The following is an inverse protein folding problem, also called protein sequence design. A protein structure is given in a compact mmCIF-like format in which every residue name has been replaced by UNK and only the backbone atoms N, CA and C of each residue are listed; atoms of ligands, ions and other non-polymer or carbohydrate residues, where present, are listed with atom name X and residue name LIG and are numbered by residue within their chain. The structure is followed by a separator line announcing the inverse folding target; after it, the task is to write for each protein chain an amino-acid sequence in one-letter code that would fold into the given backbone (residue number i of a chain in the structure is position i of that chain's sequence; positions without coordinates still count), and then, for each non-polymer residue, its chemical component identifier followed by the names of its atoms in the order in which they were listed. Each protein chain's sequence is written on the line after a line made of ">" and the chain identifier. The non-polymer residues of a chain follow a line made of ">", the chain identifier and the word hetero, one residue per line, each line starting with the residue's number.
data_IF_643391266107
#
_entry.id   IF_643391266107
#
_cell.length_a   1.000
_cell.length_b   1.000
_cell.length_c   1.000
_cell.angle_alpha   90.00
_cell.angle_beta   90.00
_cell.angle_gamma   90.00
#
_symmetry.space_group_name_H-M   'P 1'
#
loop_
_entity.id
_entity.type
_entity.pdbx_description
1 polymer ?
#
# COMPACT_ATOMS: atom_id res chain seq x y z
N UNK A 1 5.21 8.93 2.86
CA UNK A 1 4.59 7.56 3.10
C UNK A 1 3.36 6.92 2.15
N UNK A 2 3.11 5.98 2.08
CA UNK A 2 2.43 5.21 0.52
C UNK A 2 0.97 4.31 1.21
N UNK A 3 0.30 4.61 0.97
CA UNK A 3 -1.68 4.37 1.39
C UNK A 3 -2.29 3.40 0.51
N UNK A 4 -2.57 2.20 0.35
CA UNK A 4 -3.63 1.69 0.09
C UNK A 4 -5.17 1.60 0.50
N UNK A 5 -5.63 2.31 0.09
CA UNK A 5 -7.03 2.46 0.84
C UNK A 5 -8.06 2.21 -0.22
N UNK A 6 -9.26 1.82 0.90
CA UNK A 6 -10.89 0.86 0.12
C UNK A 6 -11.46 2.60 0.34
N UNK A 7 -12.57 3.12 -0.32
CA UNK A 7 -13.29 4.36 -0.21
C UNK A 7 -14.41 3.78 -1.41
N UNK A 8 -15.55 4.81 -0.81
CA UNK A 8 -16.50 4.53 -1.41
C UNK A 8 -16.62 5.79 -2.79
N UNK A 9 -15.90 6.79 -2.97
CA UNK A 9 -15.54 7.44 -4.12
C UNK A 9 -14.71 7.18 -4.75
N UNK A 10 -14.26 7.19 -6.41
CA UNK A 10 -13.17 6.73 -7.16
C UNK A 10 -11.72 8.15 -7.44
N UNK A 11 -11.67 8.39 -5.92
CA UNK A 11 -10.50 9.50 -5.64
C UNK A 11 -9.45 8.42 -4.67
N UNK A 12 -8.42 8.85 -5.23
CA UNK A 12 -6.98 8.41 -4.66
C UNK A 12 -6.41 8.85 -3.28
N UNK A 13 -6.41 10.19 -3.75
CA UNK A 13 -6.15 10.86 -2.73
C UNK A 13 -6.44 11.10 -1.13
N UNK A 14 -5.74 10.75 -0.13
CA UNK A 14 -6.36 11.04 1.50
C UNK A 14 -6.61 12.46 1.76
N UNK A 15 -5.79 13.53 1.24
CA UNK A 15 -5.61 14.62 1.52
C UNK A 15 -7.38 14.91 0.78
N UNK A 16 -7.58 14.54 -0.52
CA UNK A 16 -8.93 15.12 -0.77
C UNK A 16 -10.21 14.26 -0.26
N UNK A 17 -9.86 13.03 0.03
CA UNK A 17 -11.08 12.22 0.63
C UNK A 17 -11.27 13.00 2.23
N UNK A 18 -10.52 13.49 2.98
CA UNK A 18 -10.59 14.41 4.17
C UNK A 18 -11.16 15.79 4.22
N UNK A 19 -10.62 16.30 3.11
CA UNK A 19 -11.20 17.80 2.26
C UNK A 19 -13.08 17.54 2.80
N UNK A 20 -13.29 16.30 1.74
CA UNK A 20 -14.69 16.68 1.57
C UNK A 20 -15.82 15.47 2.25
N UNK A 21 -14.77 15.40 3.36
CA UNK A 21 -15.09 13.91 4.63
C UNK A 21 -15.99 12.94 4.43
N UNK A 22 -15.18 12.37 2.89
CA UNK A 22 -15.55 10.85 2.70
C UNK A 22 -14.98 10.35 3.36
N UNK A 23 -15.69 8.71 3.15
CA UNK A 23 -15.02 8.02 4.28
C UNK A 23 -14.52 6.58 3.28
N UNK A 24 -13.31 6.14 4.11
CA UNK A 24 -12.26 5.23 3.59
C UNK A 24 -11.62 4.49 4.73
N UNK A 25 -10.81 3.06 4.15
CA UNK A 25 -10.55 2.30 5.29
C UNK A 25 -8.93 2.35 4.62
N UNK A 26 -7.92 2.70 5.79
CA UNK A 26 -6.50 2.28 4.94
C UNK A 26 -6.58 0.86 5.35
N UNK A 27 -6.11 0.24 4.13
CA UNK A 27 -5.95 -1.46 4.23
C UNK A 27 -4.44 -1.71 4.72
N UNK A 28 -3.56 -0.62 4.17
CA UNK A 28 -2.22 -1.07 4.12
C UNK A 28 -1.44 -0.04 4.30
N UNK A 29 -0.30 0.45 4.87
CA UNK A 29 0.65 1.57 4.58
C UNK A 29 1.61 1.17 4.65
N UNK A 30 3.18 1.79 3.58
CA UNK A 30 4.19 1.31 3.45
C UNK A 30 5.12 2.65 3.22
N UNK A 31 6.41 2.96 3.98
CA UNK A 31 7.27 3.41 4.18
C UNK A 31 8.52 3.53 3.41
N UNK A 32 8.98 4.46 2.49
CA UNK A 32 10.21 4.66 1.92
C UNK A 32 10.22 3.56 0.20
N UNK A 33 9.11 2.87 0.31
CA UNK A 33 9.18 1.63 -1.00
C UNK A 33 7.71 1.77 -1.12
N UNK A 34 7.23 1.10 -2.35
CA UNK A 34 5.80 0.51 -2.53
C UNK A 34 5.68 -0.91 -3.28
N UNK A 35 5.04 -1.81 -2.60
CA UNK A 35 4.63 -3.15 -2.77
C UNK A 35 4.79 -3.59 -4.31
N UNK A 36 5.43 -4.04 -4.59
CA UNK A 36 4.82 -5.07 -6.25
C UNK A 36 3.67 -5.06 -6.24
N UNK A 37 3.37 -5.95 -5.45
CA UNK A 37 1.75 -5.92 -5.46
C UNK A 37 0.37 -4.93 -5.54
N UNK A 38 1.45 -4.16 -4.95
CA UNK A 38 0.02 -3.34 -4.79
C UNK A 38 0.36 -2.07 -6.00
N UNK A 39 1.21 -2.46 -7.05
CA UNK A 39 1.06 -1.84 -8.45
C UNK A 39 0.07 -2.40 -9.25
N UNK A 40 0.36 -4.31 -9.27
CA UNK A 40 -0.76 -5.15 -9.36
C UNK A 40 -2.06 -5.23 -9.66
N UNK A 41 -2.39 -4.23 -8.96
CA UNK A 41 -4.07 -4.30 -8.56
C UNK A 41 -4.71 -3.15 -9.20
N UNK A 42 -3.63 -2.48 -10.28
CA UNK A 42 -4.45 -1.13 -11.16
C UNK A 42 -3.55 -1.27 -12.67
N UNK A 43 -3.75 -0.97 -13.38
CA UNK A 43 -4.02 -0.25 -14.84
C UNK A 43 -3.53 0.66 -15.26
N UNK A 44 -2.94 1.58 -16.17
CA UNK A 44 -2.49 2.64 -16.63
C UNK A 44 -4.45 3.89 -16.85
N UNK A 45 -5.35 2.74 -17.41
CA UNK A 45 -6.49 3.25 -17.63
C UNK A 45 -7.05 3.61 -16.24
N UNK A 46 -6.71 3.18 -15.06
CA UNK A 46 -7.12 3.15 -13.26
C UNK A 46 -6.04 4.98 -12.97
N UNK A 47 -5.55 5.35 -13.37
CA UNK A 47 -4.90 6.33 -13.27
C UNK A 47 -5.71 7.77 -13.33
N UNK A 48 -5.86 8.68 -12.30
CA UNK A 48 -6.83 9.83 -11.93
C UNK A 48 -5.43 10.72 -11.45
N UNK A 49 -5.66 12.43 -12.51
CA UNK A 49 -5.42 13.23 -11.74
C UNK A 49 -4.95 13.93 -10.63
N UNK A 50 -4.35 14.08 -9.47
CA UNK A 50 -4.32 14.75 -8.59
C UNK A 50 -4.00 15.64 -8.50
N UNK A 51 -4.37 16.85 -7.69
CA UNK A 51 -3.40 18.16 -7.35
C UNK A 51 -2.94 17.87 -5.75
N UNK A 52 -1.49 17.79 -5.91
CA UNK A 52 -1.11 17.71 -4.21
C UNK A 52 -0.69 19.19 -4.15
N UNK A 53 -0.83 19.83 -2.87
CA UNK A 53 -0.76 20.84 -2.50
C UNK A 53 0.68 20.27 -1.71
N UNK A 54 1.64 21.11 -1.44
CA UNK A 54 2.51 21.25 -0.78
C UNK A 54 3.45 22.42 -0.02
N UNK A 55 4.40 22.31 0.73
CA UNK A 55 5.31 23.60 1.05
C UNK A 55 6.71 23.31 0.88
N UNK A 56 7.23 24.05 0.22
CA UNK A 56 8.91 24.03 0.59
C UNK A 56 9.38 24.06 2.09
N UNK A 57 10.77 24.43 1.70
CA UNK A 57 11.39 24.71 3.36
C UNK A 57 11.37 25.89 3.92
N UNK A 58 10.94 26.52 3.06
CA UNK A 58 10.79 28.74 3.61
C UNK A 58 9.26 28.58 3.77
N UNK A 59 8.54 27.34 4.03
CA UNK A 59 6.65 27.50 3.82
C UNK A 59 6.06 27.88 2.40
N UNK A 60 6.31 28.20 1.18
CA UNK A 60 5.84 28.66 0.07
C UNK A 60 5.12 27.47 -0.42
N UNK A 61 3.73 27.52 -0.74
CA UNK A 61 3.01 27.04 -1.00
C UNK A 61 3.27 26.51 -2.40
N UNK A 62 3.17 25.09 -3.02
CA UNK A 62 2.74 24.77 -4.39
C UNK A 62 2.35 23.92 -4.53
N UNK A 63 1.46 23.81 -6.02
CA UNK A 63 0.68 22.83 -6.71
C UNK A 63 1.63 22.07 -7.63
N UNK A 64 1.04 20.88 -7.40
CA UNK A 64 1.49 20.01 -8.64
C UNK A 64 0.75 18.83 -8.43
N UNK A 65 0.23 18.57 -10.24
CA UNK A 65 -0.05 17.37 -10.49
C UNK A 65 0.86 16.63 -10.92
N UNK A 66 -0.17 15.23 -10.28
CA UNK A 66 0.44 14.07 -9.99
C UNK A 66 -0.76 12.52 -11.10
N UNK A 67 -0.49 11.63 -11.32
CA UNK A 67 -1.14 10.51 -11.63
C UNK A 67 -1.70 9.66 -10.53
N UNK A 68 -2.62 9.06 -9.53
CA UNK A 68 -2.44 7.65 -8.68
C UNK A 68 -3.66 6.63 -9.12
N UNK A 69 -3.68 5.98 -8.61
CA UNK A 69 -4.33 4.45 -9.71
C UNK A 69 -5.25 4.44 -8.09
N UNK A 70 -6.47 4.64 -8.87
CA UNK A 70 -7.80 4.11 -8.62
C UNK A 70 -8.96 3.61 -9.01
N UNK A 71 -9.18 2.38 -8.89
CA UNK A 71 -9.97 0.94 -9.36
C UNK A 71 -11.28 0.54 -8.87
N UNK A 72 -12.25 -0.35 -9.20
CA UNK A 72 -12.96 -1.38 -8.19
C UNK A 72 -12.45 -2.25 -7.59
N UNK A 73 -12.72 -3.11 -6.33
CA UNK A 73 -12.28 -3.79 -5.89
C UNK A 73 -12.47 -5.08 -7.05
N UNK A 74 -13.37 -5.46 -7.50
CA UNK A 74 -13.32 -6.51 -8.56
C UNK A 74 -12.55 -6.10 -9.74
N UNK A 75 -12.22 -4.72 -9.98
CA UNK A 75 -11.09 -4.77 -10.92
C UNK A 75 -9.86 -4.95 -10.17
N UNK A 76 -9.65 -4.65 -9.13
CA UNK A 76 -8.12 -5.32 -8.58
C UNK A 76 -7.49 -6.27 -8.76
N UNK A 77 -9.12 -7.41 -7.48
CA UNK A 77 -8.81 -8.69 -7.51
C UNK A 77 -8.05 -9.22 -9.06
N UNK A 78 -9.20 -9.00 -10.35
CA UNK A 78 -9.32 -9.06 -11.71
C UNK A 78 -7.55 -8.73 -12.30
N UNK A 79 -7.11 -7.68 -11.61
CA UNK A 79 -5.97 -7.49 -12.51
C UNK A 79 -4.98 -8.05 -11.77
N UNK A 80 -5.18 -8.45 -9.87
CA UNK A 80 -4.07 -9.41 -9.16
C UNK A 80 -4.20 -10.58 -10.14
N UNK A 81 -5.27 -11.38 -10.04
CA UNK A 81 -5.11 -12.80 -10.86
C UNK A 81 -4.24 -12.60 -12.31
N UNK A 82 -4.21 -11.53 -12.94
CA UNK A 82 -3.57 -11.82 -14.46
C UNK A 82 -2.30 -11.32 -14.68
N UNK A 83 -1.89 -11.00 -13.16
CA UNK A 83 -0.49 -10.00 -12.98
C UNK A 83 0.69 -11.10 -13.11
N UNK A 84 0.24 -12.55 -13.08
CA UNK A 84 1.21 -13.61 -12.87
C UNK A 84 2.48 -13.60 -14.14
N UNK A 85 2.45 -13.24 -15.10
CA UNK A 85 3.01 -13.08 -16.10
C UNK A 85 4.38 -12.14 -15.97
N UNK A 86 3.59 -10.76 -15.37
CA UNK A 86 4.87 -9.65 -15.14
C UNK A 86 5.60 -10.40 -14.01
N UNK A 87 4.98 -10.67 -13.06
CA UNK A 87 5.85 -10.97 -11.58
C UNK A 87 6.55 -11.80 -11.71
N UNK A 88 6.22 -12.89 -12.71
CA UNK A 88 6.85 -13.75 -13.03
C UNK A 88 8.45 -13.09 -13.93
N UNK A 89 8.01 -12.26 -14.33
CA UNK A 89 9.49 -11.43 -15.22
C UNK A 89 10.42 -10.65 -14.03
N UNK A 90 9.98 -10.46 -12.90
CA UNK A 90 10.19 -9.82 -11.88
C UNK A 90 11.24 -11.09 -11.40
N UNK A 91 10.73 -11.61 -10.37
CA UNK A 91 11.00 -12.98 -9.65
C UNK A 91 11.75 -14.67 -10.28
N UNK A 92 11.07 -14.74 -11.32
CA UNK A 92 11.63 -15.91 -12.30
C UNK A 92 11.69 -17.18 -11.83
N UNK A 93 10.20 -17.07 -10.19
CA UNK A 93 9.75 -18.21 -9.66
C UNK A 93 8.30 -18.43 -9.68
N UNK A 94 8.05 -19.35 -10.26
CA UNK A 94 5.79 -19.38 -10.14
C UNK A 94 5.95 -19.56 -9.11
N UNK A 95 6.32 -20.38 -8.09
CA UNK A 95 5.46 -21.20 -6.55
C UNK A 95 5.93 -19.74 -5.90
N UNK A 96 6.94 -19.02 -6.00
CA UNK A 96 7.06 -17.83 -4.79
C UNK A 96 6.01 -16.74 -5.53
N UNK A 97 5.83 -16.77 -6.65
CA UNK A 97 5.11 -15.63 -7.29
C UNK A 97 3.74 -16.00 -6.85
N UNK A 98 3.21 -17.27 -6.84
CA UNK A 98 2.10 -17.62 -6.79
C UNK A 98 1.36 -17.50 -5.47
N UNK A 99 2.58 -17.78 -4.14
CA UNK A 99 2.30 -17.81 -2.91
C UNK A 99 2.04 -16.56 -2.88
N UNK A 100 2.49 -15.36 -3.11
CA UNK A 100 2.57 -13.45 -2.52
C UNK A 100 0.83 -13.34 -3.66
N UNK A 101 0.75 -13.64 -4.68
CA UNK A 101 -0.77 -13.72 -5.33
C UNK A 101 -1.66 -14.12 -4.39
N UNK A 102 -1.79 -15.24 -4.55
CA UNK A 102 -2.28 -15.94 -3.00
C UNK A 102 -2.91 -15.66 -1.64
N UNK A 103 -1.62 -15.19 -1.14
CA UNK A 103 -1.90 -14.35 -0.17
C UNK A 103 -2.33 -13.08 0.26
N UNK A 104 -2.46 -12.58 -1.24
CA UNK A 104 -2.61 -11.22 -1.28
C UNK A 104 -4.18 -11.01 -1.64
N UNK A 105 -4.42 -11.94 -2.31
CA UNK A 105 -6.17 -12.38 -2.84
C UNK A 105 -6.67 -12.67 -1.70
N UNK A 106 -6.26 -12.98 -0.58
CA UNK A 106 -6.99 -13.80 1.13
C UNK A 106 -7.04 -12.91 1.68
N UNK A 107 -6.13 -11.15 1.44
CA UNK A 107 -6.01 -9.92 2.35
C UNK A 107 -6.67 -9.27 1.33
N UNK A 108 -7.12 -9.49 0.23
CA UNK A 108 -8.30 -8.54 -0.56
C UNK A 108 -10.09 -9.08 -0.47
N UNK A 109 -10.10 -9.24 0.52
CA UNK A 109 -11.57 -9.41 1.42
C UNK A 109 -12.40 -8.59 2.27
N UNK A 110 -13.36 -8.25 2.51
CA UNK A 110 -14.03 -7.85 3.78
C UNK A 110 -14.30 -6.37 3.58
N UNK A 111 -13.62 -5.29 2.36
CA UNK A 111 -14.09 -4.37 1.94
C UNK A 111 -15.63 -3.95 2.35
N UNK A 112 -15.70 -2.38 3.10
CA UNK A 112 -16.58 -1.59 3.18
C UNK A 112 -17.34 -0.80 2.10
N UNK A 113 -16.38 -0.79 0.90
CA UNK A 113 -16.50 0.21 -0.08
C UNK A 113 -16.06 -0.65 -1.55
N UNK A 114 -16.63 0.29 -2.58
CA UNK A 114 -16.29 -0.44 -3.63
C UNK A 114 -15.31 0.09 -4.04
N UNK A 115 -14.34 0.50 -3.77
CA UNK A 115 -13.12 1.08 -5.11
C UNK A 115 -11.97 1.01 -3.84
N UNK A 116 -10.87 0.57 -4.60
CA UNK A 116 -9.32 0.81 -3.99
C UNK A 116 -8.85 1.54 -4.81
N UNK A 117 -7.83 2.51 -3.99
CA UNK A 117 -6.85 3.07 -4.76
C UNK A 117 -5.29 3.30 -3.79
N UNK A 118 -4.34 3.97 -4.44
CA UNK A 118 -3.29 4.10 -3.81
C UNK A 118 -3.10 6.04 -4.27
N UNK A 119 -2.87 6.26 -2.95
CA UNK A 119 -2.47 7.19 -2.38
C UNK A 119 -0.65 7.11 -1.65
N UNK A 120 0.15 7.61 -3.31
CA UNK A 120 1.46 7.98 -2.86
C UNK A 120 1.95 9.23 -3.19
N UNK A 121 1.07 10.10 -3.13
CA UNK A 121 1.49 11.79 -2.74
C UNK A 121 2.57 11.74 -2.14
N UNK A 122 2.64 11.55 -0.73
CA UNK A 122 3.92 11.66 0.14
C UNK A 122 5.34 11.52 -0.33
N UNK A 123 4.78 9.92 -0.74
CA UNK A 123 6.33 8.95 -1.38
C UNK A 123 6.67 10.42 -2.32
N UNK A 124 5.93 10.98 -3.42
CA UNK A 124 6.32 11.28 -4.42
C UNK A 124 7.14 12.68 -4.26
N UNK A 125 6.31 13.82 -3.34
CA UNK A 125 6.92 14.58 -2.73
C UNK A 125 8.43 14.59 -1.73
N UNK A 126 8.11 14.02 -1.40
CA UNK A 126 9.80 13.30 -0.23
C UNK A 126 10.87 12.54 -1.05
N UNK A 127 10.63 11.84 -2.12
CA UNK A 127 11.53 11.29 -2.62
C UNK A 127 12.41 11.52 -4.08
N UNK A 128 11.35 11.97 -4.44
CA UNK A 128 11.59 12.22 -5.97
C UNK A 128 11.47 13.58 -6.49
N UNK A 129 12.15 14.28 -7.36
CA UNK A 129 12.28 15.63 -8.18
C UNK A 129 10.69 15.43 -9.03
N UNK A 130 10.01 16.55 -9.30
CA UNK A 130 8.94 16.49 -9.60
C UNK A 130 9.18 16.08 -11.23
N UNK A 131 9.79 16.54 -11.57
CA UNK A 131 10.70 15.96 -12.87
C UNK A 131 10.55 14.48 -13.06
N UNK A 132 10.52 13.66 -12.06
CA UNK A 132 10.64 12.60 -12.43
C UNK A 132 9.03 11.22 -11.84
N UNK A 133 8.21 12.48 -11.31
CA UNK A 133 6.89 11.97 -11.48
C UNK A 133 6.25 10.68 -12.10
N UNK A 134 6.80 11.24 -13.72
CA UNK A 134 5.86 10.64 -14.53
C UNK A 134 6.47 8.96 -14.47
N UNK A 135 7.57 8.51 -13.95
CA UNK A 135 7.69 7.36 -13.64
C UNK A 135 6.99 6.28 -13.11
N UNK A 136 6.61 6.93 -11.79
CA UNK A 136 5.54 6.37 -11.20
C UNK A 136 4.32 5.82 -12.45
N UNK A 137 3.73 6.66 -12.99
CA UNK A 137 2.73 6.25 -13.89
C UNK A 137 3.17 4.88 -14.76
N UNK A 138 4.16 5.44 -15.08
CA UNK A 138 5.16 3.85 -15.91
C UNK A 138 4.70 2.63 -15.16
N UNK A 139 4.44 2.58 -14.05
CA UNK A 139 4.26 1.04 -13.22
C UNK A 139 3.19 0.56 -12.98
N UNK A 140 2.47 1.07 -14.02
CA UNK A 140 1.05 0.35 -14.27
C UNK A 140 0.60 0.20 -15.61
N UNK A 141 1.87 0.18 -16.58
CA UNK A 141 1.64 -0.08 -17.97
C UNK A 141 2.09 -1.33 -18.14
N UNK A 142 2.19 -2.07 -19.23
CA UNK A 142 2.52 -3.15 -19.97
C UNK A 142 3.43 -3.45 -20.49
N UNK A 143 4.76 -3.26 -20.40
CA UNK A 143 5.67 -2.63 -21.41
C UNK A 143 6.94 -3.55 -20.43
N UNK A 144 8.43 -3.51 -21.03
CA UNK A 144 9.41 -4.09 -20.61
C UNK A 144 9.75 -2.91 -19.30
N UNK A 145 9.56 -1.34 -19.57
CA UNK A 145 10.26 -0.19 -18.47
C UNK A 145 8.74 -0.48 -17.39
N UNK A 146 7.88 -1.42 -17.58
CA UNK A 146 7.08 -1.27 -16.14
C UNK A 146 7.87 -1.98 -15.10
N UNK A 147 8.65 -3.59 -15.78
CA UNK A 147 9.30 -3.88 -14.53
C UNK A 147 10.53 -3.42 -14.27
N UNK A 148 11.62 -2.69 -15.22
CA UNK A 148 12.31 -1.88 -14.40
C UNK A 148 12.09 -0.50 -13.48
N UNK A 149 10.99 0.02 -13.75
CA UNK A 149 10.56 0.84 -12.32
C UNK A 149 9.53 0.77 -11.31
N UNK A 150 8.94 -0.86 -11.79
CA UNK A 150 8.50 -1.85 -10.25
C UNK A 150 9.83 -2.03 -9.49
N UNK A 151 10.80 -2.67 -9.95
CA UNK A 151 11.84 -2.67 -9.06
C UNK A 151 12.53 -1.83 -8.06
N UNK A 152 12.62 -0.28 -9.18
CA UNK A 152 13.04 1.19 -8.62
C UNK A 152 12.03 1.21 -7.22
N UNK A 153 10.98 1.68 -7.80
CA UNK A 153 10.17 2.00 -6.62
C UNK A 153 9.50 0.85 -5.23
N UNK A 154 10.02 -0.83 -5.63
CA UNK A 154 9.63 -1.06 -4.30
C UNK A 154 11.13 -1.32 -3.93
N UNK A 155 12.29 -1.38 -4.35
CA UNK A 155 13.64 -1.19 -3.77
C UNK A 155 14.14 -2.67 -3.79
N UNK A 156 13.41 -3.41 -5.02
CA UNK A 156 13.96 -5.10 -5.30
C UNK A 156 15.16 -5.28 -5.63
N UNK A 157 15.85 -6.29 -5.49
CA UNK A 157 16.83 -6.54 -5.47
C UNK A 157 17.54 -7.42 -6.64
N UNK A 158 17.95 -7.73 -8.07
CA UNK A 158 17.42 -8.71 -8.83
C UNK A 158 18.58 -9.81 -8.56
N UNK A 159 19.68 -10.03 -7.72
CA UNK A 159 20.52 -10.80 -7.54
C UNK A 159 19.96 -11.71 -5.98
N UNK A 160 18.76 -11.35 -5.80
CA UNK A 160 18.38 -12.26 -4.45
C UNK A 160 16.87 -12.69 -4.72
N UNK A 161 16.53 -13.90 -4.93
CA UNK A 161 14.76 -14.59 -5.13
C UNK A 161 13.99 -14.11 -3.44
N UNK A 162 12.91 -13.26 -3.87
CA UNK A 162 11.96 -13.72 -2.55
C UNK A 162 12.56 -15.15 -1.78
N UNK A 163 12.14 -14.94 -0.22
CA UNK A 163 11.61 -15.67 0.17
C UNK A 163 10.38 -16.84 0.29
N UNK A 164 9.71 -17.70 0.27
CA UNK A 164 8.59 -18.43 -0.55
C UNK A 164 7.89 -17.68 1.07
N UNK A 165 6.46 -17.00 1.04
CA UNK A 165 5.79 -16.76 1.90
C UNK A 165 5.65 -17.50 2.83
N UNK A 166 5.42 -18.92 3.39
CA UNK A 166 5.62 -19.74 4.01
C UNK A 166 6.59 -19.56 5.03
N UNK A 167 8.29 -19.08 4.48
CA UNK A 167 9.35 -18.81 5.28
C UNK A 167 9.39 -17.70 5.87
N UNK A 168 8.94 -16.63 4.74
CA UNK A 168 9.14 -15.36 4.99
C UNK A 168 8.62 -14.90 6.52
N UNK A 169 7.12 -15.37 6.72
CA UNK A 169 6.66 -15.01 7.96
C UNK A 169 6.38 -16.36 9.12
N UNK A 170 7.35 -17.53 8.55
CA UNK A 170 7.50 -18.46 10.06
C UNK A 170 8.44 -17.58 11.02
N UNK A 171 9.94 -17.02 10.43
CA UNK A 171 10.66 -16.60 11.50
C UNK A 171 11.11 -15.29 11.14
N UNK A 172 11.49 -14.94 12.76
CA UNK A 172 11.72 -13.38 12.06
C UNK A 172 13.74 -13.16 12.19
N UNK A 173 13.96 -14.21 12.29
CA UNK A 173 15.15 -14.41 12.01
C UNK A 173 15.59 -14.75 10.55
N UNK A 174 15.39 -13.92 9.35
CA UNK A 174 15.61 -14.36 8.18
C UNK A 174 17.46 -13.92 7.93
N UNK A 175 18.37 -14.59 7.64
CA UNK A 175 19.57 -14.66 7.38
C UNK A 175 20.31 -13.71 6.38
N UNK A 176 19.36 -13.65 5.17
CA UNK A 176 20.29 -13.10 3.54
C UNK A 176 19.03 -11.81 3.79
N UNK A 177 20.07 -11.23 3.60
CA UNK A 177 19.24 -9.02 3.28
C UNK A 177 18.93 -8.85 2.39
N UNK A 178 19.31 -9.64 1.55
CA UNK A 178 18.85 -9.45 -0.08
C UNK A 178 17.84 -9.98 -0.07
N UNK A 179 17.79 -10.84 0.33
CA UNK A 179 16.02 -12.24 -0.23
C UNK A 179 15.49 -11.53 0.59
N UNK A 180 15.58 -10.90 1.99
CA UNK A 180 14.82 -10.12 2.71
C UNK A 180 14.20 -9.14 1.96
N UNK A 181 15.36 -8.30 1.51
CA UNK A 181 14.92 -6.57 0.93
C UNK A 181 13.72 -7.13 -0.05
N UNK A 182 14.09 -8.28 -1.19
CA UNK A 182 13.35 -8.67 -2.05
C UNK A 182 11.57 -9.23 -1.74
N UNK A 183 11.63 -9.80 -0.31
CA UNK A 183 10.65 -9.98 0.11
C UNK A 183 9.84 -9.54 0.52
N UNK A 184 10.36 -8.31 1.31
CA UNK A 184 9.66 -7.14 1.32
C UNK A 184 9.18 -6.46 0.18
N UNK A 185 9.59 -6.26 -0.76
CA UNK A 185 9.35 -5.61 -2.24
C UNK A 185 8.06 -6.35 -2.59
N UNK A 186 8.18 -7.46 -2.50
CA UNK A 186 6.66 -8.92 -3.09
C UNK A 186 5.90 -8.78 -1.67
N UNK A 187 5.67 -7.95 -0.55
CA UNK A 187 4.93 -8.60 0.74
C UNK A 187 4.50 -7.19 0.54
N UNK A 188 2.96 -7.62 0.22
CA UNK A 188 1.80 -6.47 0.51
C UNK A 188 1.76 -6.02 1.67
N UNK A 189 2.33 -5.82 2.11
CA UNK A 189 2.26 -5.27 3.42
C UNK A 189 0.94 -5.13 4.39
N UNK A 190 -0.27 -6.15 3.99
CA UNK A 190 -1.63 -6.21 4.54
C UNK A 190 -0.98 -7.10 6.02
N UNK A 191 -0.98 -6.21 7.26
CA UNK A 191 -0.84 -7.09 8.07
C UNK A 191 -1.83 -8.53 8.60
N UNK A 192 -2.76 -7.76 8.72
CA UNK A 192 -4.21 -8.79 8.49
C UNK A 192 -5.70 -7.71 8.52
N UNK A 193 -6.98 -8.56 8.37
CA UNK A 193 -8.05 -7.47 8.19
C UNK A 193 -8.08 -6.61 9.25
N UNK A 194 -7.73 -6.72 10.58
CA UNK A 194 -7.88 -6.51 11.91
C UNK A 194 -6.93 -5.16 12.09
N UNK A 195 -5.91 -4.91 11.17
CA UNK A 195 -5.14 -3.67 11.30
C UNK A 195 -5.75 -2.70 10.36
N UNK A 196 -6.87 -3.09 9.49
CA UNK A 196 -7.54 -1.77 9.13
C UNK A 196 -8.26 -0.59 9.40
N UNK A 197 -7.97 0.77 9.62
CA UNK A 197 -8.12 1.81 9.96
C UNK A 197 -9.10 2.46 9.29
N UNK A 198 -10.95 2.57 9.87
CA UNK A 198 -11.56 3.39 9.56
C UNK A 198 -11.55 4.92 9.30
N UNK A 199 -11.91 5.53 8.30
CA UNK A 199 -11.98 6.70 8.62
C UNK A 199 -13.51 7.75 8.21
N UNK A 200 -13.96 8.76 8.94
CA UNK A 200 -13.27 9.45 9.83
C UNK A 200 -13.05 8.15 11.39
N UNK A 201 -12.46 8.42 11.76
CA UNK A 201 -11.95 7.40 13.14
C UNK A 201 -13.00 7.85 14.10
N UNK A 202 -13.88 6.21 14.03
CA UNK A 202 -15.08 6.50 14.76
C UNK A 202 -14.61 6.88 16.26
N UNK A 203 -14.98 7.81 17.22
CA UNK A 203 -15.03 8.46 17.86
C UNK A 203 -14.71 6.99 19.23
N UNK A 204 -13.94 6.91 19.96
CA UNK A 204 -14.26 5.41 20.91
C UNK A 204 -14.73 6.21 22.45
N UNK A 205 -16.32 6.03 22.35
CA UNK A 205 -16.92 5.85 23.11
C UNK A 205 -16.32 5.42 24.62
N UNK A 206 -15.49 6.40 25.62
CA UNK A 206 -14.37 5.90 26.93
C UNK A 206 -15.10 5.65 27.69
N UNK A 207 -16.85 6.19 27.53
CA UNK A 207 -17.82 6.20 28.66
C UNK A 207 -18.07 4.55 29.48
N UNK A 208 -17.99 3.55 28.79
CA UNK A 208 -18.19 2.21 28.99
C UNK A 208 -16.82 1.44 29.37
N UNK A 209 -15.54 2.13 29.79
CA UNK A 209 -14.57 1.46 30.93
C UNK A 209 -14.93 1.12 32.04
N UNK A 210 -15.55 0.35 32.71
CA UNK A 210 -16.30 0.47 34.01
C UNK A 210 -14.70 0.95 34.93
N UNK A 211 -14.88 2.00 34.77
CA UNK A 211 -13.82 2.08 36.00
C UNK A 211 -13.67 0.64 37.34
N UNK A 212 -12.82 0.36 37.20
CA UNK A 212 -12.16 -0.80 38.21
C UNK A 212 -11.80 0.41 39.37
N UNK A 213 -12.74 0.59 40.50
CA UNK A 213 -12.87 0.77 41.84
C UNK A 213 -10.85 0.48 41.98
N UNK A 214 -9.95 1.07 41.92
CA UNK A 214 -8.65 0.79 42.31
C UNK A 214 -9.32 0.74 44.15
N UNK A 215 -8.82 -0.08 44.74
CA UNK A 215 -8.95 -0.23 46.39
C UNK A 215 -7.41 -0.04 46.26
N UNK A 216 -7.95 1.31 47.65
CA UNK A 216 -6.73 1.91 48.21
C UNK A 216 -5.72 1.23 48.80
N UNK A 217 -3.99 1.18 48.57
CA UNK A 217 -2.66 0.28 48.12
C UNK A 217 -3.42 -0.15 50.31
N UNK A 218 -3.60 0.28 51.18
CA UNK A 218 -3.87 0.13 52.37
C UNK A 218 -5.14 -1.00 52.83
N UNK A 219 -5.63 -1.68 51.86
CA UNK A 219 -6.55 -2.62 52.30
C UNK A 219 -6.70 -3.53 51.62
N UNK A 220 -4.81 -3.95 51.44
CA UNK A 220 -4.36 -5.07 51.02
C UNK A 220 -3.76 -6.10 52.14
N UNK A 221 -3.92 -5.58 53.59
CA UNK A 221 -3.47 -6.31 54.76
C UNK A 221 -5.09 -6.60 55.71
#
# INVERSE_FOLDING_TARGET
>A
MNFLINTCEKKPSIGLLKKDKVQYTELATSSYQVPILWFCLFKETDLIEVSCEYHDGEGNEYVSNTFQPCTTVEGAITNLRNSKSLLLAICNDELIVQGYIDKTLELLTNFDHDYIAMDASQYLILNLEESDWWKFSKCFGSDESTVTYLKEFSHYEDDALPYPVAEFYATPELDDDKRRSSSIAFDPNFANLLSRVKYPLTPVNLATIPVVKKKPWWQFW
#
